data_IF_763688604160
#
_entry.id   IF_763688604160
#
_cell.length_a   1.000
_cell.length_b   1.000
_cell.length_c   1.000
_cell.angle_alpha   90.00
_cell.angle_beta   90.00
_cell.angle_gamma   90.00
#
_symmetry.space_group_name_H-M   'P 1'
#
loop_
_entity.id
_entity.type
_entity.pdbx_description
1 polymer ?
#
# COMPACT_ATOMS: atom_id res chain seq x y z
N UNK A 1 -12.88 14.96 3.72
CA UNK A 1 -12.49 16.02 2.84
C UNK A 1 -13.49 15.54 1.59
N UNK A 2 -14.02 13.98 1.12
CA UNK A 2 -15.71 13.84 0.25
C UNK A 2 -16.67 14.67 0.60
N UNK A 3 -16.98 14.80 2.13
CA UNK A 3 -18.41 15.07 2.56
C UNK A 3 -18.48 17.27 1.86
N UNK A 4 -17.47 17.49 1.46
CA UNK A 4 -16.58 19.24 1.14
C UNK A 4 -17.24 19.18 -0.55
N UNK A 5 -17.07 18.13 -1.16
CA UNK A 5 -16.64 18.10 -2.63
C UNK A 5 -18.32 18.22 -2.25
N UNK A 6 -19.35 17.10 -1.72
CA UNK A 6 -20.86 16.31 -1.95
C UNK A 6 -21.73 17.74 -1.84
N UNK A 7 -21.30 18.33 -0.75
CA UNK A 7 -21.72 19.89 -0.28
C UNK A 7 -21.54 20.41 -1.68
N UNK A 8 -20.34 20.54 -2.10
CA UNK A 8 -20.14 22.01 -3.20
C UNK A 8 -21.01 21.14 -4.14
N UNK A 9 -21.49 20.00 -4.73
CA UNK A 9 -22.17 19.36 -5.52
C UNK A 9 -23.46 19.89 -5.43
N UNK A 10 -23.64 19.62 -4.35
CA UNK A 10 -25.44 19.83 -4.56
C UNK A 10 -25.83 21.27 -4.31
N UNK A 11 -24.66 22.32 -3.98
CA UNK A 11 -24.46 23.97 -4.14
C UNK A 11 -24.77 24.03 -5.34
N UNK A 12 -24.26 23.89 -6.33
CA UNK A 12 -23.76 23.90 -7.47
C UNK A 12 -24.90 23.80 -8.93
N UNK A 13 -25.25 22.53 -8.47
CA UNK A 13 -26.13 21.52 -9.66
C UNK A 13 -27.26 22.34 -9.93
N UNK A 14 -28.43 23.20 -8.70
CA UNK A 14 -29.08 23.95 -9.25
C UNK A 14 -28.74 25.10 -9.94
N UNK A 15 -27.63 25.69 -9.91
CA UNK A 15 -27.15 26.63 -11.18
C UNK A 15 -26.04 26.79 -11.69
N UNK A 16 -26.44 27.11 -13.16
CA UNK A 16 -25.09 26.74 -14.14
C UNK A 16 -24.41 27.22 -14.59
N UNK A 17 -23.98 28.53 -13.46
CA UNK A 17 -22.98 29.20 -13.50
C UNK A 17 -21.91 29.68 -12.21
N UNK A 18 -22.46 28.81 -11.23
CA UNK A 18 -21.39 28.24 -10.21
C UNK A 18 -20.92 26.81 -10.43
N UNK A 19 -19.52 27.63 -9.62
CA UNK A 19 -18.70 26.15 -9.39
C UNK A 19 -18.08 26.69 -8.47
N UNK A 20 -16.74 25.48 -8.45
CA UNK A 20 -16.21 25.79 -7.01
C UNK A 20 -14.75 24.66 -7.40
N UNK A 21 -14.02 25.00 -6.62
CA UNK A 21 -12.54 24.48 -6.68
C UNK A 21 -11.78 24.00 -5.07
N UNK A 22 -11.40 23.11 -5.01
CA UNK A 22 -10.65 23.07 -3.54
C UNK A 22 -9.28 21.93 -3.40
N UNK A 23 -8.45 22.57 -2.88
CA UNK A 23 -7.16 21.83 -2.28
C UNK A 23 -7.43 20.71 -1.79
N UNK A 24 -7.31 19.45 -1.69
CA UNK A 24 -7.47 18.10 -1.29
C UNK A 24 -6.04 17.12 -1.27
N UNK A 25 -6.28 15.69 -0.24
CA UNK A 25 -4.95 14.98 -0.27
C UNK A 25 -5.49 13.97 -1.80
N UNK A 26 -4.33 13.50 -2.37
CA UNK A 26 -4.33 12.75 -3.45
C UNK A 26 -5.40 11.56 -3.23
N UNK A 27 -5.51 11.14 -2.06
CA UNK A 27 -6.74 10.27 -1.69
C UNK A 27 -7.98 10.36 -2.18
N UNK A 28 -8.45 11.35 -2.42
CA UNK A 28 -9.75 11.61 -3.50
C UNK A 28 -10.11 10.92 -4.81
N UNK A 29 -8.86 10.81 -5.44
CA UNK A 29 -8.46 10.26 -6.67
C UNK A 29 -8.02 8.93 -6.87
N UNK A 30 -7.75 8.44 -5.52
CA UNK A 30 -7.20 6.83 -5.34
C UNK A 30 -8.24 5.93 -4.46
N UNK A 31 -7.83 4.42 -4.31
CA UNK A 31 -8.65 3.62 -4.05
C UNK A 31 -9.82 3.84 -3.87
N UNK A 32 -10.51 3.23 -3.26
CA UNK A 32 -11.75 3.32 -2.53
C UNK A 32 -12.67 4.40 -2.51
N UNK A 33 -11.92 5.56 -2.14
CA UNK A 33 -12.94 7.07 -2.23
C UNK A 33 -13.07 7.18 -3.55
N UNK A 34 -12.65 6.52 -4.70
CA UNK A 34 -13.01 7.00 -6.22
C UNK A 34 -14.21 6.67 -6.16
N UNK A 35 -14.81 5.12 -5.81
CA UNK A 35 -15.84 4.65 -6.26
C UNK A 35 -17.02 4.98 -5.06
N UNK A 36 -16.74 5.63 -4.35
CA UNK A 36 -17.57 6.42 -3.21
C UNK A 36 -18.20 7.93 -3.51
N UNK A 37 -17.60 9.00 -4.14
CA UNK A 37 -17.79 9.98 -4.36
C UNK A 37 -17.96 10.29 -5.75
N UNK A 38 -16.64 9.68 -6.57
CA UNK A 38 -17.33 10.68 -8.39
C UNK A 38 -18.29 10.22 -9.37
N UNK A 39 -18.92 9.02 -8.94
CA UNK A 39 -20.02 8.62 -9.41
C UNK A 39 -21.29 9.39 -8.57
N UNK A 40 -20.95 10.09 -7.87
CA UNK A 40 -22.11 10.71 -7.08
C UNK A 40 -22.32 12.17 -7.11
N UNK A 41 -21.34 12.68 -7.94
CA UNK A 41 -20.59 14.14 -8.73
C UNK A 41 -20.86 13.84 -10.04
N UNK A 42 -20.77 13.08 -10.38
CA UNK A 42 -21.05 12.84 -12.07
C UNK A 42 -22.65 12.44 -12.72
N UNK A 43 -23.68 12.56 -11.31
CA UNK A 43 -24.70 11.77 -11.90
C UNK A 43 -25.05 13.10 -11.77
N UNK A 44 -25.15 13.98 -11.34
CA UNK A 44 -25.34 15.52 -11.00
C UNK A 44 -25.20 16.29 -12.34
N UNK A 45 -24.88 15.90 -13.43
CA UNK A 45 -24.14 16.26 -14.42
C UNK A 45 -23.50 17.72 -13.97
N UNK A 46 -22.45 16.89 -13.18
CA UNK A 46 -20.98 17.79 -13.35
C UNK A 46 -19.82 16.90 -13.84
N UNK A 47 -18.91 18.15 -13.86
CA UNK A 47 -17.74 17.82 -14.28
C UNK A 47 -16.31 18.15 -13.60
N UNK A 48 -15.42 17.81 -14.17
CA UNK A 48 -13.99 18.33 -13.32
C UNK A 48 -13.68 19.47 -14.20
N UNK A 49 -13.80 20.38 -14.58
CA UNK A 49 -13.55 21.18 -14.90
C UNK A 49 -11.75 21.90 -15.37
N UNK A 50 -11.40 21.65 -14.26
CA UNK A 50 -9.63 21.63 -14.57
C UNK A 50 -9.12 20.67 -13.01
N UNK A 51 -7.73 20.51 -13.42
CA UNK A 51 -7.52 19.78 -12.09
C UNK A 51 -5.80 20.24 -12.32
N UNK A 52 -4.99 20.16 -11.01
CA UNK A 52 -3.87 19.99 -11.14
C UNK A 52 -3.76 18.82 -10.30
N UNK A 53 -2.30 18.19 -10.73
CA UNK A 53 -2.21 16.73 -10.62
C UNK A 53 -1.74 16.60 -9.14
N UNK A 54 -1.43 15.39 -8.84
CA UNK A 54 -0.69 14.99 -7.08
C UNK A 54 0.81 15.90 -7.57
N UNK A 55 1.07 16.77 -6.55
CA UNK A 55 2.08 17.44 -6.02
C UNK A 55 2.25 17.45 -4.49
N UNK A 56 3.47 17.46 -4.08
CA UNK A 56 4.26 17.75 -2.87
C UNK A 56 3.73 19.07 -2.14
N UNK A 57 2.91 19.04 -1.05
CA UNK A 57 2.56 20.23 -0.22
C UNK A 57 3.22 20.47 0.95
N UNK A 58 4.01 21.07 0.59
CA UNK A 58 5.24 21.89 1.85
C UNK A 58 4.82 23.55 2.51
N UNK A 59 4.87 23.33 3.28
CA UNK A 59 4.52 24.72 4.52
C UNK A 59 5.74 24.66 5.15
N UNK A 60 6.24 25.88 6.00
CA UNK A 60 7.58 26.48 6.42
C UNK A 60 7.36 25.77 7.71
N UNK A 61 6.58 24.70 8.30
CA UNK A 61 6.80 24.24 9.42
C UNK A 61 7.68 23.43 10.00
N UNK A 62 8.71 23.39 10.84
CA UNK A 62 10.00 22.47 10.99
C UNK A 62 10.24 21.07 11.32
N UNK A 63 9.16 20.77 10.93
CA UNK A 63 8.60 19.04 10.81
C UNK A 63 7.82 18.68 9.87
N UNK A 64 8.03 19.11 8.59
CA UNK A 64 7.52 19.05 7.62
C UNK A 64 6.43 17.40 7.13
N UNK A 65 5.53 16.82 7.51
CA UNK A 65 5.37 15.43 7.10
C UNK A 65 4.98 15.95 4.96
N UNK A 66 5.55 15.39 4.47
CA UNK A 66 5.05 15.79 3.06
C UNK A 66 3.94 15.16 2.67
N UNK A 67 2.66 15.70 2.30
CA UNK A 67 1.13 15.53 1.95
C UNK A 67 0.92 15.61 0.05
N UNK A 68 0.63 14.63 -0.44
CA UNK A 68 0.89 14.55 -1.14
C UNK A 68 -1.11 15.20 -1.79
N UNK A 69 -1.42 16.31 -2.10
CA UNK A 69 -2.79 17.24 -2.95
C UNK A 69 -2.63 17.18 -4.23
N UNK A 70 -3.48 17.48 -4.27
CA UNK A 70 -4.51 17.80 -5.73
C UNK A 70 -5.36 18.94 -5.85
N UNK A 71 -5.86 19.74 -7.26
CA UNK A 71 -6.34 20.72 -6.68
C UNK A 71 -7.45 20.43 -8.04
N UNK A 72 -8.92 20.59 -7.65
CA UNK A 72 -9.77 20.13 -8.06
C UNK A 72 -11.13 20.87 -8.72
N UNK A 73 -11.37 21.42 -9.74
CA UNK A 73 -12.08 22.42 -9.97
C UNK A 73 -13.30 21.60 -10.63
N UNK A 74 -14.61 21.73 -9.89
CA UNK A 74 -16.00 21.45 -10.99
C UNK A 74 -17.03 22.21 -10.86
N UNK A 75 -17.68 22.19 -12.35
CA UNK A 75 -18.15 23.00 -12.76
C UNK A 75 -19.69 22.02 -12.93
N UNK A 76 -20.89 22.33 -13.72
CA UNK A 76 -21.65 22.04 -14.74
C UNK A 76 -21.21 21.56 -15.67
N UNK A 77 -21.58 20.21 -16.50
CA UNK A 77 -21.15 19.75 -17.52
C UNK A 77 -21.37 21.04 -19.11
N UNK A 78 -19.82 21.17 -19.71
CA UNK A 78 -19.99 22.08 -20.72
C UNK A 78 -19.02 21.18 -22.16
N UNK A 79 -19.46 21.38 -23.35
CA UNK A 79 -18.68 21.30 -24.08
C UNK A 79 -17.05 21.80 -24.46
N UNK A 80 -16.84 22.50 -23.89
CA UNK A 80 -15.59 23.27 -23.83
C UNK A 80 -14.46 22.27 -23.22
N UNK A 81 -12.90 22.50 -23.60
CA UNK A 81 -12.56 21.63 -23.30
C UNK A 81 -11.47 21.63 -21.72
N UNK A 82 -11.38 21.05 -20.70
CA UNK A 82 -10.99 20.76 -19.97
C UNK A 82 -9.67 20.95 -19.93
N UNK A 83 -9.12 21.88 -18.39
CA UNK A 83 -7.18 21.80 -18.36
C UNK A 83 -6.93 20.86 -17.44
N UNK A 84 -5.97 20.38 -17.56
CA UNK A 84 -4.77 19.45 -16.75
C UNK A 84 -3.69 19.71 -16.34
N UNK A 85 -2.98 20.30 -15.51
CA UNK A 85 -2.00 20.84 -15.23
C UNK A 85 -1.09 19.76 -14.60
N UNK A 86 0.05 19.64 -14.50
CA UNK A 86 1.05 19.12 -13.76
C UNK A 86 2.53 20.03 -14.22
N UNK A 87 3.15 20.03 -13.19
CA UNK A 87 4.10 21.40 -12.24
C UNK A 87 3.93 22.59 -13.46
N UNK A 88 4.72 23.28 -14.42
CA UNK A 88 4.50 24.47 -14.87
C UNK A 88 3.55 23.88 -16.45
N UNK A 89 3.22 22.82 -16.77
CA UNK A 89 2.66 22.54 -17.98
C UNK A 89 1.18 22.18 -17.93
N UNK A 90 0.34 22.86 -18.88
CA UNK A 90 -0.80 22.59 -18.95
C UNK A 90 -1.68 21.84 -20.18
N UNK A 91 -2.09 20.79 -20.33
CA UNK A 91 -2.47 19.82 -20.78
C UNK A 91 -4.50 20.33 -21.36
N UNK A 92 -4.80 20.69 -22.31
CA UNK A 92 -6.08 20.70 -23.07
C UNK A 92 -6.88 19.46 -23.28
N UNK A 93 -7.48 19.13 -22.65
CA UNK A 93 -8.69 17.86 -23.11
C UNK A 93 -10.12 17.70 -22.83
N UNK A 94 -10.84 16.95 -23.36
CA UNK A 94 -12.39 16.95 -23.95
C UNK A 94 -12.77 16.03 -22.46
N UNK A 95 -11.98 15.44 -21.58
CA UNK A 95 -12.80 15.03 -20.21
C UNK A 95 -11.64 14.96 -19.21
N UNK A 96 -11.62 15.14 -17.99
CA UNK A 96 -10.70 14.51 -16.98
C UNK A 96 -11.83 13.71 -15.91
N UNK A 97 -11.18 12.59 -15.80
CA UNK A 97 -12.16 11.34 -15.57
C UNK A 97 -11.22 11.77 -13.65
N UNK A 98 -12.03 10.39 -12.91
CA UNK A 98 -11.92 10.28 -11.56
C UNK A 98 -10.62 10.42 -11.15
N UNK A 99 -9.84 10.16 -12.16
CA UNK A 99 -8.33 9.69 -11.56
C UNK A 99 -7.24 10.79 -11.94
N UNK A 100 -7.78 11.87 -12.27
CA UNK A 100 -7.30 13.05 -13.17
C UNK A 100 -6.44 12.70 -14.47
N UNK A 101 -6.77 12.14 -15.37
CA UNK A 101 -6.63 11.25 -16.31
C UNK A 101 -7.42 11.87 -17.84
N UNK A 102 -6.64 12.12 -18.69
CA UNK A 102 -7.55 12.00 -20.11
C UNK A 102 -8.00 10.89 -20.52
N UNK A 103 -9.74 11.45 -20.57
CA UNK A 103 -10.61 9.98 -20.57
C UNK A 103 -11.75 10.13 -20.42
N UNK A 104 -12.68 8.43 -20.76
CA UNK A 104 -13.87 8.57 -20.33
C UNK A 104 -14.01 8.36 -18.47
N UNK A 105 -15.39 8.74 -18.21
CA UNK A 105 -15.28 8.39 -16.89
C UNK A 105 -15.59 6.93 -16.55
N UNK A 106 -14.08 6.85 -16.00
CA UNK A 106 -14.22 5.35 -15.69
C UNK A 106 -14.02 5.12 -13.72
N UNK A 107 -14.92 4.30 -13.38
CA UNK A 107 -14.76 4.22 -12.02
C UNK A 107 -14.91 2.50 -11.58
N UNK A 108 -13.47 2.11 -11.31
CA UNK A 108 -13.10 0.95 -10.39
C UNK A 108 -13.78 0.87 -9.05
N UNK A 109 -14.39 -0.11 -8.62
CA UNK A 109 -14.87 -0.02 -7.19
C UNK A 109 -13.86 -1.10 -6.99
N UNK A 110 -13.99 -1.41 -5.22
CA UNK A 110 -13.37 -2.65 -4.90
C UNK A 110 -13.92 -3.85 -4.75
N UNK A 111 -13.12 -4.61 -5.37
CA UNK A 111 -13.90 -6.18 -5.36
C UNK A 111 -12.95 -7.17 -4.66
N UNK A 112 -13.21 -8.12 -4.36
CA UNK A 112 -12.82 -9.26 -3.50
C UNK A 112 -12.69 -10.80 -4.52
N UNK A 113 -13.00 -10.64 -5.64
CA UNK A 113 -12.69 -11.42 -6.81
C UNK A 113 -11.99 -10.80 -7.86
N UNK A 114 -11.08 -11.87 -8.52
CA UNK A 114 -10.55 -11.68 -9.63
C UNK A 114 -11.37 -10.96 -10.86
N UNK A 115 -10.87 -9.97 -11.81
CA UNK A 115 -11.62 -9.64 -13.04
C UNK A 115 -10.97 -10.74 -14.09
N UNK A 116 -9.76 -11.34 -13.88
CA UNK A 116 -9.73 -11.98 -15.05
C UNK A 116 -9.31 -13.64 -14.22
N UNK A 117 -8.76 -14.83 -14.95
CA UNK A 117 -8.95 -15.95 -14.50
C UNK A 117 -7.36 -16.07 -14.28
N UNK A 118 -6.48 -15.42 -13.14
CA UNK A 118 -5.30 -15.29 -13.11
C UNK A 118 -5.45 -15.61 -11.55
N UNK A 119 -3.76 -16.09 -11.30
CA UNK A 119 -3.63 -16.39 -10.13
C UNK A 119 -4.33 -15.39 -9.03
N UNK A 120 -4.70 -15.97 -7.83
CA UNK A 120 -5.28 -15.03 -6.52
C UNK A 120 -3.88 -14.27 -6.06
N UNK A 121 -4.09 -13.17 -5.79
CA UNK A 121 -3.42 -11.98 -5.21
C UNK A 121 -3.30 -11.81 -3.40
N UNK A 122 -2.63 -12.29 -3.17
CA UNK A 122 -2.75 -12.76 -1.49
C UNK A 122 -1.92 -11.90 -1.22
N UNK A 123 -1.67 -11.59 0.12
CA UNK A 123 -1.00 -10.49 1.25
C UNK A 123 0.16 -11.64 1.58
N UNK A 124 1.35 -10.95 1.64
CA UNK A 124 2.87 -11.33 1.31
C UNK A 124 2.36 -12.00 3.14
N UNK A 125 3.49 -13.01 3.62
CA UNK A 125 3.84 -13.07 4.73
C UNK A 125 4.73 -12.53 5.66
N UNK A 126 3.92 -12.24 6.87
CA UNK A 126 4.14 -10.94 7.89
C UNK A 126 4.00 -11.38 9.27
N UNK A 127 5.79 -10.90 9.62
CA UNK A 127 5.93 -11.98 11.22
C UNK A 127 5.36 -11.34 11.93
N UNK A 128 4.74 -10.28 12.37
CA UNK A 128 4.86 -9.45 13.51
C UNK A 128 5.44 -9.48 14.77
N UNK A 129 6.86 -9.56 14.52
CA UNK A 129 7.29 -9.98 15.41
C UNK A 129 8.69 -8.79 16.51
N UNK A 130 7.83 -7.30 16.03
CA UNK A 130 9.04 -6.44 16.34
C UNK A 130 10.56 -6.52 15.58
N UNK A 131 10.97 -7.30 14.89
CA UNK A 131 12.28 -7.61 14.16
C UNK A 131 12.77 -8.07 14.72
N UNK A 132 12.33 -9.46 15.93
CA UNK A 132 13.01 -10.39 16.22
C UNK A 132 13.24 -11.57 15.73
N UNK A 133 12.34 -11.82 14.76
CA UNK A 133 12.52 -13.41 13.41
C UNK A 133 13.38 -12.73 12.35
N UNK A 134 13.55 -11.41 12.04
CA UNK A 134 14.38 -11.04 11.17
C UNK A 134 15.68 -10.28 11.56
N UNK A 135 16.63 -10.31 11.13
CA UNK A 135 18.00 -10.14 10.90
C UNK A 135 18.82 -9.72 9.31
N UNK A 136 20.05 -9.33 9.57
CA UNK A 136 20.85 -8.41 8.46
C UNK A 136 21.51 -10.15 8.14
N UNK A 137 22.64 -9.97 7.03
CA UNK A 137 23.27 -10.68 6.44
C UNK A 137 24.76 -11.03 7.50
N UNK A 138 25.03 -10.41 8.56
CA UNK A 138 25.88 -10.50 9.53
C UNK A 138 25.62 -11.48 10.52
N UNK A 139 24.46 -11.31 11.34
CA UNK A 139 24.09 -11.75 11.97
C UNK A 139 23.49 -13.61 11.59
N UNK A 140 22.69 -13.50 10.37
CA UNK A 140 22.91 -14.65 9.49
C UNK A 140 24.46 -15.30 9.00
N UNK A 141 25.56 -14.98 9.14
CA UNK A 141 26.56 -15.42 8.70
C UNK A 141 27.06 -16.17 10.10
N UNK A 142 27.26 -15.30 11.05
CA UNK A 142 27.51 -15.51 12.64
C UNK A 142 26.45 -17.14 13.09
N UNK A 143 25.37 -17.02 12.85
CA UNK A 143 24.53 -18.43 13.16
C UNK A 143 24.81 -19.01 12.44
N UNK A 144 25.36 -19.38 10.91
CA UNK A 144 25.55 -20.38 10.09
C UNK A 144 27.37 -20.92 10.51
N UNK A 145 27.92 -19.97 11.06
CA UNK A 145 29.45 -20.33 11.71
C UNK A 145 29.20 -21.37 13.09
N UNK A 146 28.38 -20.78 13.94
CA UNK A 146 28.12 -21.15 15.69
C UNK A 146 27.38 -22.71 15.60
N UNK A 147 26.26 -22.26 14.35
CA UNK A 147 25.12 -23.66 14.42
C UNK A 147 24.85 -23.75 13.08
N UNK A 148 25.71 -24.12 12.34
CA UNK A 148 25.40 -25.12 10.44
C UNK A 148 23.90 -25.71 10.59
N UNK A 149 23.67 -26.64 11.70
CA UNK A 149 22.65 -26.67 11.70
C UNK A 149 20.98 -26.24 11.73
N UNK A 150 21.75 -24.91 11.54
CA UNK A 150 20.21 -24.19 11.50
C UNK A 150 19.93 -23.66 10.01
N UNK A 151 20.88 -24.55 9.09
CA UNK A 151 21.00 -23.54 7.84
C UNK A 151 19.81 -23.40 7.20
N UNK A 152 18.88 -24.61 7.11
CA UNK A 152 17.30 -24.97 6.89
C UNK A 152 16.02 -23.84 7.17
N UNK A 153 16.68 -23.30 8.82
CA UNK A 153 15.39 -22.71 9.24
C UNK A 153 16.16 -20.84 8.77
N UNK A 154 16.81 -20.43 7.46
CA UNK A 154 17.48 -19.46 7.56
C UNK A 154 16.71 -19.20 6.09
N UNK A 155 15.96 -18.10 6.13
CA UNK A 155 15.23 -18.00 4.28
C UNK A 155 15.37 -16.25 4.32
N UNK A 156 15.36 -16.13 2.63
CA UNK A 156 15.81 -14.23 2.25
C UNK A 156 14.34 -14.02 2.50
N UNK A 157 14.65 -13.11 2.91
CA UNK A 157 13.60 -12.04 3.02
C UNK A 157 13.28 -10.96 1.54
N UNK A 158 12.07 -11.13 1.19
CA UNK A 158 11.85 -10.04 0.03
C UNK A 158 10.45 -9.46 0.09
N UNK A 159 10.49 -8.27 -0.06
CA UNK A 159 9.64 -7.03 0.57
C UNK A 159 10.02 -6.23 -0.51
N UNK A 160 9.04 -5.21 0.06
CA UNK A 160 9.17 -3.61 -1.19
C UNK A 160 11.19 -2.68 -1.04
N UNK A 161 11.03 -2.80 0.51
CA UNK A 161 12.50 -2.24 0.65
C UNK A 161 13.82 -3.10 0.24
N UNK A 162 13.42 -4.36 0.39
CA UNK A 162 14.33 -5.26 -0.08
C UNK A 162 14.63 -5.20 -1.51
N UNK A 163 13.49 -5.47 -2.85
CA UNK A 163 13.22 -5.32 -3.99
C UNK A 163 14.24 -3.85 -4.66
N UNK A 164 13.20 -2.59 -3.94
CA UNK A 164 13.38 -1.80 -4.51
C UNK A 164 15.15 -0.89 -4.61
N UNK A 165 15.41 -1.29 -3.01
CA UNK A 165 17.15 -0.72 -2.32
C UNK A 165 17.96 -2.01 -2.31
N UNK A 166 17.86 -3.17 -3.17
CA UNK A 166 18.89 -4.31 -3.34
C UNK A 166 19.40 -4.68 -1.72
N UNK A 167 17.99 -4.62 -0.47
CA UNK A 167 18.79 -4.58 0.71
C UNK A 167 18.83 -6.26 0.93
N UNK A 168 19.84 -6.74 1.30
CA UNK A 168 19.51 -8.26 1.63
C UNK A 168 19.03 -8.59 3.00
N UNK A 169 18.02 -9.77 3.59
CA UNK A 169 17.21 -9.15 4.62
C UNK A 169 17.28 -10.71 4.48
N UNK A 170 17.14 -11.42 6.39
CA UNK A 170 16.93 -12.49 6.39
C UNK A 170 15.63 -12.87 7.73
N UNK A 171 15.56 -14.08 7.73
CA UNK A 171 14.53 -14.57 8.86
C UNK A 171 14.85 -16.06 9.05
N UNK A 172 14.46 -15.91 10.55
CA UNK A 172 14.25 -17.69 11.00
C UNK A 172 12.79 -18.31 10.33
N UNK A 173 12.56 -19.09 9.72
CA UNK A 173 11.48 -19.33 9.43
C UNK A 173 11.66 -21.13 9.86
N UNK A 174 10.58 -20.83 10.71
CA UNK A 174 10.39 -22.65 12.17
C UNK A 174 8.96 -22.88 11.46
N UNK A 175 9.19 -24.06 11.22
CA UNK A 175 7.68 -25.14 11.13
C UNK A 175 7.68 -25.62 12.38
N UNK A 176 6.66 -26.37 12.84
CA UNK A 176 6.15 -26.91 14.03
C UNK A 176 7.14 -28.24 14.11
N UNK A 177 7.74 -29.06 12.97
CA UNK A 177 8.30 -30.02 13.20
C UNK A 177 9.63 -29.48 13.73
N UNK A 178 10.36 -28.46 12.99
CA UNK A 178 11.50 -27.90 13.63
C UNK A 178 11.77 -26.86 14.97
N UNK A 179 10.44 -26.83 15.49
CA UNK A 179 10.72 -26.15 16.74
C UNK A 179 11.48 -26.68 17.90
N UNK A 180 11.71 -27.52 17.79
CA UNK A 180 12.50 -28.04 18.94
C UNK A 180 13.74 -27.98 18.78
N UNK A 181 14.39 -28.01 17.50
CA UNK A 181 15.75 -27.84 17.12
C UNK A 181 15.96 -26.23 17.53
N UNK A 182 14.93 -25.25 16.57
CA UNK A 182 15.35 -23.94 16.78
C UNK A 182 15.32 -23.33 18.10
N UNK A 183 14.82 -24.29 19.33
CA UNK A 183 14.63 -23.62 20.53
C UNK A 183 16.06 -24.16 21.49
N UNK A 184 16.72 -25.77 20.82
CA UNK A 184 18.19 -25.96 20.81
C UNK A 184 19.06 -24.69 20.76
N UNK A 185 18.96 -23.97 20.25
CA UNK A 185 19.96 -22.79 19.48
C UNK A 185 19.44 -21.77 20.15
N UNK A 186 20.51 -21.45 21.24
CA UNK A 186 20.26 -20.24 22.20
C UNK A 186 19.89 -18.79 21.53
N UNK A 187 20.76 -18.41 20.42
CA UNK A 187 20.30 -17.02 19.79
C UNK A 187 18.85 -16.88 18.84
N UNK A 188 18.05 -18.14 18.11
CA UNK A 188 17.23 -18.65 17.67
C UNK A 188 16.19 -18.01 19.03
N UNK A 189 16.34 -19.42 20.18
CA UNK A 189 15.27 -19.60 21.00
C UNK A 189 15.44 -17.98 21.51
N UNK A 190 15.98 -17.29 21.59
CA UNK A 190 15.69 -16.12 22.68
C UNK A 190 15.06 -14.65 21.78
N UNK A 191 15.20 -15.13 20.36
CA UNK A 191 14.23 -14.58 19.57
C UNK A 191 12.62 -14.63 19.33
N UNK A 192 12.70 -15.87 19.18
CA UNK A 192 11.53 -16.78 19.70
C UNK A 192 10.39 -15.92 21.13
N UNK A 193 11.28 -15.97 22.08
CA UNK A 193 10.81 -15.44 23.53
C UNK A 193 10.48 -13.98 23.12
N UNK A 194 11.25 -12.97 22.84
CA UNK A 194 11.02 -11.56 22.50
C UNK A 194 9.75 -11.40 21.15
N UNK A 195 9.98 -12.06 20.95
CA UNK A 195 8.57 -12.49 20.05
C UNK A 195 7.30 -12.89 20.88
N UNK A 196 7.64 -13.75 21.19
CA UNK A 196 6.17 -14.00 22.51
C UNK A 196 6.17 -13.01 23.77
N UNK A 197 6.53 -12.43 24.12
CA UNK A 197 7.07 -11.26 25.01
C UNK A 197 6.08 -10.08 24.10
N UNK A 198 6.49 -9.73 22.88
CA UNK A 198 5.78 -8.54 22.01
C UNK A 198 4.85 -8.84 21.81
N UNK A 199 4.24 -9.95 21.36
CA UNK A 199 3.11 -10.60 21.01
C UNK A 199 2.08 -10.46 22.00
N UNK A 200 2.66 -10.68 23.25
CA UNK A 200 1.57 -11.14 24.67
C UNK A 200 1.26 -9.73 25.45
N UNK A 201 2.22 -8.36 24.93
CA UNK A 201 1.95 -6.99 25.54
C UNK A 201 1.30 -6.31 24.35
N UNK A 202 0.84 -6.76 22.57
CA UNK A 202 0.34 -6.31 21.97
C UNK A 202 -1.05 -5.96 21.76
N UNK A 203 -1.15 -5.44 20.47
CA UNK A 203 -2.49 -5.49 20.04
C UNK A 203 -3.40 -6.98 20.19
N UNK A 204 -5.16 -6.89 19.70
CA UNK A 204 -5.75 -7.71 19.39
C UNK A 204 -4.92 -8.87 18.70
N UNK A 205 -4.60 -8.55 17.34
CA UNK A 205 -3.81 -9.54 16.34
C UNK A 205 -2.33 -10.22 16.88
N UNK A 206 -1.61 -9.30 17.74
CA UNK A 206 -0.24 -9.46 18.23
C UNK A 206 -0.70 -10.92 18.90
N UNK A 207 -1.79 -10.32 19.67
CA UNK A 207 -2.13 -11.45 21.32
C UNK A 207 -2.65 -12.73 20.65
N UNK A 208 -3.65 -12.74 19.88
CA UNK A 208 -3.70 -13.73 19.44
C UNK A 208 -2.62 -14.90 18.41
N UNK A 209 -1.44 -14.42 18.51
CA UNK A 209 -0.15 -15.08 17.74
C UNK A 209 0.45 -15.46 18.83
N UNK A 210 0.38 -14.67 19.92
CA UNK A 210 1.64 -15.51 21.20
C UNK A 210 1.51 -16.65 21.66
N UNK A 211 0.46 -17.66 21.51
CA UNK A 211 0.65 -18.96 21.28
C UNK A 211 1.93 -19.74 20.36
N UNK A 212 1.67 -18.86 19.35
CA UNK A 212 3.00 -19.38 18.06
C UNK A 212 3.90 -18.46 17.33
N UNK A 213 4.72 -18.05 19.01
CA UNK A 213 5.73 -17.43 18.99
C UNK A 213 6.67 -17.14 17.43
N UNK A 214 6.67 -18.34 17.44
CA UNK A 214 8.01 -18.83 15.89
C UNK A 214 7.39 -18.97 14.79
N UNK A 215 6.19 -18.82 14.24
CA UNK A 215 5.47 -18.87 13.41
C UNK A 215 5.43 -17.12 12.56
N UNK A 216 5.25 -16.69 11.37
CA UNK A 216 4.90 -15.40 10.80
C UNK A 216 3.25 -15.88 11.07
N UNK A 217 2.69 -14.84 10.62
CA UNK A 217 1.34 -14.61 10.56
C UNK A 217 0.75 -15.09 9.57
N UNK A 218 0.75 -14.89 7.92
CA UNK A 218 1.09 -15.67 7.22
C UNK A 218 1.94 -16.32 6.65
N UNK A 219 1.97 -17.53 6.35
CA UNK A 219 2.75 -18.60 5.59
C UNK A 219 2.84 -19.15 4.51
N UNK A 220 2.77 -18.14 3.04
CA UNK A 220 2.63 -18.58 2.07
C UNK A 220 3.54 -18.87 1.50
N UNK A 221 3.67 -19.57 0.63
CA UNK A 221 5.39 -20.23 -0.27
C UNK A 221 4.52 -20.80 -1.61
N UNK A 222 5.76 -19.98 -2.75
CA UNK A 222 5.23 -20.41 -3.87
C UNK A 222 6.20 -22.01 -4.59
N UNK A 223 5.55 -22.23 -5.38
CA UNK A 223 6.11 -24.02 -5.34
C UNK A 223 7.30 -23.60 -6.47
N UNK A 224 7.16 -22.43 -7.74
CA UNK A 224 8.35 -22.27 -8.65
C UNK A 224 8.55 -20.80 -8.89
N UNK A 225 7.81 -19.85 -9.17
CA UNK A 225 7.48 -18.63 -9.24
C UNK A 225 6.61 -17.85 -8.42
N UNK A 226 7.04 -16.72 -7.71
CA UNK A 226 5.99 -15.86 -7.47
C UNK A 226 6.34 -14.14 -8.04
N UNK A 227 5.16 -13.76 -7.96
CA UNK A 227 5.38 -12.42 -8.53
C UNK A 227 5.23 -11.66 -7.21
N UNK A 228 5.55 -10.77 -6.54
CA UNK A 228 5.87 -9.76 -5.77
C UNK A 228 5.74 -8.41 -6.37
N UNK A 229 4.06 -7.66 -5.64
CA UNK A 229 3.88 -6.37 -5.77
C UNK A 229 3.78 -5.53 -4.55
N UNK A 230 4.72 -4.64 -4.49
CA UNK A 230 4.84 -3.65 -3.48
C UNK A 230 3.77 -2.76 -3.25
N UNK A 231 2.93 -2.95 -2.19
CA UNK A 231 1.85 -1.79 -1.96
C UNK A 231 2.13 -0.04 -2.47
N UNK A 232 3.34 0.12 -2.24
CA UNK A 232 4.11 1.37 -2.47
C UNK A 232 4.51 2.14 -4.05
N UNK A 233 4.13 0.92 -4.67
CA UNK A 233 5.17 1.42 -5.77
C UNK A 233 4.45 0.43 -6.71
N UNK A 234 4.03 1.13 -8.42
CA UNK A 234 3.65 0.49 -9.54
C UNK A 234 4.29 -0.89 -9.70
N UNK A 235 5.64 -0.58 -9.63
CA UNK A 235 7.01 -1.82 -9.91
C UNK A 235 6.48 -3.33 -9.93
N UNK A 236 6.20 -4.09 -10.76
CA UNK A 236 5.77 -5.37 -10.17
C UNK A 236 7.57 -6.06 -10.94
N UNK A 237 7.54 -7.32 -10.10
CA UNK A 237 8.92 -7.95 -9.94
C UNK A 237 8.09 -9.24 -10.06
N UNK A 238 9.11 -10.14 -10.77
CA UNK A 238 9.20 -11.30 -10.99
C UNK A 238 10.45 -11.95 -10.21
N UNK A 239 10.03 -13.06 -9.27
CA UNK A 239 11.26 -13.58 -8.83
C UNK A 239 11.40 -15.40 -9.23
N UNK A 240 12.32 -16.06 -9.59
CA UNK A 240 12.36 -17.14 -10.14
C UNK A 240 12.89 -17.71 -8.19
N UNK A 241 12.31 -18.71 -8.20
CA UNK A 241 13.41 -19.37 -6.87
C UNK A 241 13.39 -20.82 -7.34
#
# INVERSE_FOLDING_TARGET
ISCWFYLGSNFICSNLNYHFAFVTTSSINQGAQVGQLWPIIFSKNLEIRFAHLPFLWSNNAKSNAGVSVSIIGISNKSNQNKLLFKDNLSLSVNNINSYLTSGNNIVINQSLKNISNLPVMITGNSPYDNNNLRFDSNTKNELLIKFPKSSHLLKRVIGADELLNDIEKWCVWISDEDLELAMSIEPINERIENTRKFRTTGGDVARGLANKPHKFRYTHSAKNHQIIIPIITISIFIIKM
#
